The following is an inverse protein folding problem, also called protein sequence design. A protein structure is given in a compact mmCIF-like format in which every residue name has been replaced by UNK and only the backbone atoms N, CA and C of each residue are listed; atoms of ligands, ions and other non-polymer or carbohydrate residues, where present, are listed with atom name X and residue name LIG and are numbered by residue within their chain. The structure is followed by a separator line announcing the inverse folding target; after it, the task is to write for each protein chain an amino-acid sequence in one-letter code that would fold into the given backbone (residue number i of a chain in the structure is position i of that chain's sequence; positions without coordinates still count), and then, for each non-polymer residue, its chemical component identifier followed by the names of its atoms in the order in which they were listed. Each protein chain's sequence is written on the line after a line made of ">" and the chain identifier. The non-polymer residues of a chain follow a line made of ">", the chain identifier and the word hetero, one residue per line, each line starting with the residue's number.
data_IF_656174141344
#
_entry.id   IF_656174141344
#
_cell.length_a   1.000
_cell.length_b   1.000
_cell.length_c   1.000
_cell.angle_alpha   90.00
_cell.angle_beta   90.00
_cell.angle_gamma   90.00
#
_symmetry.space_group_name_H-M   'P 1'
#
loop_
_entity.id
_entity.type
_entity.pdbx_description
1 polymer ?
#
# COMPACT_ATOMS: atom_id res chain seq x y z
N UNK A 1 3.81 -16.40 -4.28
CA UNK A 1 3.20 -15.51 -5.09
C UNK A 1 2.46 -15.73 -6.22
N UNK A 2 1.68 -15.34 -7.13
CA UNK A 2 0.65 -15.15 -7.29
C UNK A 2 1.12 -15.08 -9.02
N UNK A 3 1.15 -15.87 -10.01
CA UNK A 3 1.29 -15.72 -11.38
C UNK A 3 0.48 -14.27 -11.83
N UNK A 4 1.12 -14.02 -12.97
CA UNK A 4 0.86 -12.65 -13.90
C UNK A 4 -0.63 -13.00 -14.44
N UNK A 5 -0.68 -14.20 -14.61
CA UNK A 5 -2.56 -14.91 -15.09
C UNK A 5 -3.48 -14.28 -14.56
N UNK A 6 -3.05 -15.04 -13.02
CA UNK A 6 -3.97 -15.61 -12.12
C UNK A 6 -4.27 -13.77 -11.45
N UNK A 7 -2.96 -12.90 -11.41
CA UNK A 7 -2.97 -11.53 -11.14
C UNK A 7 -4.03 -10.36 -11.93
N UNK A 8 -3.85 -11.05 -13.77
CA UNK A 8 -5.01 -10.68 -14.64
C UNK A 8 -6.43 -11.15 -14.42
N UNK A 9 -6.57 -12.08 -14.07
CA UNK A 9 -7.71 -12.82 -13.87
C UNK A 9 -8.40 -12.17 -12.95
N UNK A 10 -7.73 -11.67 -11.66
CA UNK A 10 -8.52 -11.02 -10.33
C UNK A 10 -8.39 -9.37 -10.23
N UNK A 11 -7.39 -8.46 -11.00
CA UNK A 11 -7.24 -7.33 -10.99
C UNK A 11 -8.97 -6.55 -11.34
N UNK A 12 -9.69 -7.03 -12.18
CA UNK A 12 -11.22 -6.38 -12.05
C UNK A 12 -11.62 -6.21 -11.12
N UNK A 13 -11.83 -7.44 -10.04
CA UNK A 13 -12.66 -7.28 -8.79
C UNK A 13 -11.74 -6.06 -7.81
N UNK A 14 -10.69 -5.58 -7.92
CA UNK A 14 -9.82 -4.59 -6.69
C UNK A 14 -10.30 -3.40 -7.76
N UNK A 15 -10.20 -3.09 -9.06
CA UNK A 15 -10.52 -2.27 -9.81
C UNK A 15 -11.83 -1.38 -9.57
N UNK A 16 -12.78 -2.67 -9.45
CA UNK A 16 -14.46 -2.16 -8.55
C UNK A 16 -14.33 -1.91 -7.36
N UNK A 17 -13.82 -2.32 -6.33
CA UNK A 17 -13.79 -2.46 -5.23
C UNK A 17 -13.06 -0.77 -4.61
N UNK A 18 -12.45 -0.81 -5.78
CA UNK A 18 -11.25 1.51 -5.41
C UNK A 18 -12.27 2.17 -6.50
N UNK A 19 -13.19 1.78 -7.88
CA UNK A 19 -13.75 2.59 -8.49
C UNK A 19 -15.42 2.89 -6.89
N UNK A 20 -15.74 2.11 -6.59
CA UNK A 20 -17.01 2.28 -5.95
C UNK A 20 -16.75 2.71 -4.12
N UNK A 21 -15.31 2.45 -3.51
CA UNK A 21 -14.88 3.15 -2.50
C UNK A 21 -14.39 4.46 -2.51
N UNK A 22 -13.58 4.65 -4.05
CA UNK A 22 -12.97 6.31 -4.13
C UNK A 22 -12.04 6.35 -2.69
N UNK A 23 -11.30 5.64 -2.54
CA UNK A 23 -10.12 5.86 -1.39
C UNK A 23 -9.34 6.84 -1.57
N UNK A 24 -9.36 7.61 -0.68
CA UNK A 24 -7.93 9.07 -0.40
C UNK A 24 -6.37 7.86 -0.48
N UNK A 25 -6.73 7.25 0.26
CA UNK A 25 -5.35 6.60 0.40
C UNK A 25 -5.42 4.69 0.18
N UNK A 26 -4.33 4.35 -0.57
CA UNK A 26 -4.41 3.28 -0.89
C UNK A 26 -2.62 2.50 -0.56
N UNK A 27 -2.88 1.61 0.27
CA UNK A 27 -1.58 0.76 1.42
C UNK A 27 -1.08 -0.39 0.05
N UNK A 28 -0.22 -0.22 -0.37
CA UNK A 28 0.13 -1.79 -1.02
C UNK A 28 0.96 -2.62 0.02
N UNK A 29 0.76 -3.85 0.53
CA UNK A 29 1.48 -4.88 1.31
C UNK A 29 2.61 -5.32 0.56
N UNK A 30 3.37 -5.48 0.35
CA UNK A 30 4.57 -6.17 -0.48
C UNK A 30 5.05 -5.56 -1.96
N UNK A 31 5.94 -6.32 -2.48
CA UNK A 31 6.16 -6.00 -3.78
C UNK A 31 5.49 -5.97 -4.71
N UNK A 32 4.82 -7.59 -4.77
CA UNK A 32 3.47 -8.11 -5.87
C UNK A 32 2.59 -6.69 -5.91
N UNK A 33 2.10 -6.54 -5.05
CA UNK A 33 0.84 -5.51 -5.24
C UNK A 33 1.08 -3.93 -5.71
N UNK A 34 2.83 -3.36 -4.93
CA UNK A 34 3.22 -2.25 -5.33
C UNK A 34 3.77 -2.13 -6.56
N UNK A 35 4.38 -2.83 -7.44
CA UNK A 35 4.66 -3.54 -8.74
C UNK A 35 3.42 -3.68 -9.45
N UNK A 36 2.27 -4.13 -9.17
CA UNK A 36 0.57 -4.28 -10.10
C UNK A 36 0.35 -3.05 -10.01
N UNK A 37 0.29 -2.26 -8.60
CA UNK A 37 -0.82 -0.67 -8.50
C UNK A 37 -0.33 0.53 -8.77
N UNK A 38 1.07 0.60 -7.92
CA UNK A 38 2.18 1.44 -8.29
C UNK A 38 2.41 2.03 -9.55
N UNK A 39 3.45 0.80 -9.97
CA UNK A 39 4.95 0.99 -10.97
C UNK A 39 5.18 -0.43 -11.22
N UNK A 40 5.83 -0.88 -12.45
CA UNK A 40 5.82 -2.17 -12.51
C UNK A 40 7.11 -2.45 -11.87
N UNK A 41 8.25 -1.26 -11.94
CA UNK A 41 9.62 -1.78 -11.94
C UNK A 41 10.19 -1.40 -9.97
N UNK A 42 9.10 -0.89 -9.57
CA UNK A 42 8.74 -0.65 -7.64
C UNK A 42 9.75 -1.80 -7.12
N UNK A 43 10.97 -1.31 -6.03
CA UNK A 43 12.09 -1.92 -5.72
C UNK A 43 11.25 -1.57 -3.79
N UNK A 44 10.46 -2.85 -3.37
CA UNK A 44 10.21 -2.56 -1.81
C UNK A 44 11.07 -2.31 -1.22
N UNK A 45 12.38 -2.50 -1.14
CA UNK A 45 13.54 -2.24 0.03
C UNK A 45 14.04 -1.32 -0.89
N UNK A 46 13.61 -0.21 -1.54
CA UNK A 46 14.46 1.47 -1.19
C UNK A 46 12.97 1.99 -1.48
N UNK A 47 12.03 1.60 -1.80
CA UNK A 47 10.49 2.58 -2.08
C UNK A 47 9.82 2.56 -0.81
N UNK A 48 9.95 1.37 -0.06
CA UNK A 48 8.85 1.79 0.76
C UNK A 48 8.96 2.87 1.81
N UNK A 49 7.71 3.19 2.28
CA UNK A 49 7.48 4.21 2.73
C UNK A 49 7.52 5.71 1.85
N UNK A 50 7.66 5.55 0.78
CA UNK A 50 7.48 6.83 -0.23
C UNK A 50 5.89 6.80 -0.61
N UNK A 51 5.91 8.03 -0.97
CA UNK A 51 4.56 8.52 -1.33
C UNK A 51 4.32 9.06 -2.77
N UNK A 52 3.41 7.94 -3.84
CA UNK A 52 2.99 8.40 -5.42
C UNK A 52 1.53 8.73 -5.52
N UNK A 53 0.98 9.66 -6.33
CA UNK A 53 0.25 9.80 -6.78
C UNK A 53 0.03 9.11 -8.11
N UNK A 54 -1.34 9.08 -8.43
CA UNK A 54 -1.84 8.73 -9.97
C UNK A 54 -3.34 8.11 -9.92
N UNK A 55 -3.92 9.11 -10.60
CA UNK A 55 -5.16 8.83 -10.73
C UNK A 55 -6.17 9.12 -9.92
N UNK A 56 -5.72 10.05 -9.12
CA UNK A 56 -6.42 10.98 -8.11
C UNK A 56 -6.03 10.14 -6.66
N UNK A 57 -5.41 9.23 -6.86
CA UNK A 57 -5.11 8.54 -4.99
C UNK A 57 -3.85 8.76 -4.92
N UNK A 58 -3.57 8.76 -3.54
CA UNK A 58 -2.33 8.74 -2.92
C UNK A 58 -2.02 7.40 -2.22
N UNK A 59 -1.21 6.69 -2.64
CA UNK A 59 -0.29 5.80 -2.92
C UNK A 59 0.93 5.39 -2.26
N UNK A 60 1.14 4.13 -1.31
CA UNK A 60 2.55 4.04 -0.59
C UNK A 60 2.69 2.66 -0.19
N UNK A 61 3.60 2.33 -0.25
CA UNK A 61 4.08 0.31 -0.01
C UNK A 61 4.51 0.10 1.27
N UNK A 62 4.14 -0.70 1.61
CA UNK A 62 4.71 -1.23 3.04
C UNK A 62 5.33 -2.48 3.28
N UNK A 63 6.35 -3.26 3.84
CA UNK A 63 7.06 -4.58 3.71
C UNK A 63 5.64 -5.30 4.45
N UNK A 64 5.35 -6.49 2.99
CA UNK A 64 4.12 -7.59 3.68
C UNK A 64 4.34 -8.01 5.39
N UNK A 65 3.34 -7.51 6.24
CA UNK A 65 3.26 -8.54 7.67
C UNK A 65 3.91 -9.48 7.57
N UNK A 66 3.82 -10.80 6.72
CA UNK A 66 4.83 -12.30 6.79
C UNK A 66 6.64 -11.92 6.57
N UNK A 67 6.74 -10.90 6.06
CA UNK A 67 8.31 -10.52 6.00
C UNK A 67 8.81 -10.23 6.86
N UNK A 68 7.43 -8.83 8.00
CA UNK A 68 8.43 -8.90 8.91
C UNK A 68 8.29 -9.94 10.35
N UNK A 69 7.64 -10.45 10.25
CA UNK A 69 7.39 -12.14 11.13
C UNK A 69 9.01 -12.91 10.74
N UNK A 70 9.03 -13.04 9.26
CA UNK A 70 10.16 -13.57 9.01
C UNK A 70 11.68 -12.63 9.20
N UNK A 71 11.79 -11.48 9.49
CA UNK A 71 13.48 -10.64 9.57
C UNK A 71 12.82 -9.58 10.83
N UNK A 72 12.65 -9.58 11.73
CA UNK A 72 12.19 -8.93 12.39
C UNK A 72 13.22 -7.07 12.98
N UNK A 73 13.75 -7.22 12.07
CA UNK A 73 15.02 -6.11 11.99
C UNK A 73 14.37 -4.87 11.26
N UNK A 74 13.60 -5.56 10.25
CA UNK A 74 12.81 -4.49 9.88
C UNK A 74 12.08 -3.86 10.17
N UNK A 75 11.23 -3.95 11.29
CA UNK A 75 10.04 -3.31 11.90
C UNK A 75 10.51 -2.38 12.23
N UNK A 76 11.15 -1.71 13.04
CA UNK A 76 11.63 -0.02 12.87
C UNK A 76 11.04 0.73 11.72
N UNK A 77 12.04 0.63 10.64
CA UNK A 77 12.09 1.10 9.64
C UNK A 77 10.24 0.80 8.74
N UNK A 78 9.67 -0.04 9.23
CA UNK A 78 8.52 -0.08 9.09
C UNK A 78 7.78 0.27 9.65
N UNK A 79 7.84 0.62 11.20
CA UNK A 79 6.72 1.49 11.91
C UNK A 79 7.38 3.01 11.64
N UNK A 80 8.31 3.69 11.20
CA UNK A 80 8.42 4.80 10.47
C UNK A 80 7.49 4.85 9.49
N UNK A 81 7.40 4.20 8.23
CA UNK A 81 6.48 3.76 7.35
C UNK A 81 5.07 4.33 8.04
N UNK A 82 4.56 3.16 8.39
CA UNK A 82 3.41 3.93 9.50
C UNK A 82 2.51 4.85 10.17
N UNK A 83 3.92 5.63 10.53
CA UNK A 83 3.74 6.82 11.13
C UNK A 83 3.68 7.80 10.26
N UNK A 84 4.54 7.81 9.04
CA UNK A 84 4.25 8.72 7.75
C UNK A 84 3.00 8.54 7.68
N UNK A 85 1.83 7.20 7.00
CA UNK A 85 0.72 6.61 6.99
C UNK A 85 -0.21 7.58 7.61
N UNK A 86 -0.19 7.12 9.03
CA UNK A 86 -1.10 8.10 10.21
C UNK A 86 -0.96 10.05 9.84
N UNK A 87 0.67 10.65 9.91
CA UNK A 87 0.56 11.71 9.61
C UNK A 87 -0.10 11.83 7.94
N UNK A 88 -0.32 11.33 6.63
CA UNK A 88 -0.64 11.40 6.00
C UNK A 88 -2.50 11.21 5.80
N UNK A 89 -2.88 10.55 6.72
CA UNK A 89 -4.52 10.01 7.14
C UNK A 89 -4.69 11.78 7.70
N UNK A 90 -4.09 11.95 8.98
CA UNK A 90 -4.26 13.40 9.33
C UNK A 90 -4.31 14.38 8.71
N UNK A 91 -3.75 14.10 7.45
CA UNK A 91 -3.81 15.48 6.35
C UNK A 91 -4.64 15.29 5.34
N UNK A 92 -5.25 14.69 5.00
CA UNK A 92 -6.15 13.77 3.85
C UNK A 92 -7.53 13.80 4.26
N UNK A 93 -7.81 13.48 5.64
CA UNK A 93 -9.31 12.74 6.37
C UNK A 93 -9.86 13.65 7.35
N UNK A 94 -10.21 14.53 6.85
CA UNK A 94 -10.98 15.18 7.83
C UNK A 94 -11.83 14.31 8.61
N UNK A 95 -12.03 13.01 9.01
CA UNK A 95 -12.59 12.10 9.96
C UNK A 95 -12.09 10.87 9.20
N UNK A 96 -11.68 9.59 10.53
CA UNK A 96 -11.50 8.17 10.57
C UNK A 96 -12.61 8.05 11.23
N UNK A 97 -12.88 6.90 10.83
CA UNK A 97 -14.06 5.65 11.93
C UNK A 97 -13.02 4.90 12.80
N UNK A 98 -11.71 5.55 13.53
CA UNK A 98 -11.41 4.79 14.71
C UNK A 98 -11.80 6.04 15.72
N UNK A 99 -12.79 5.23 16.03
CA UNK A 99 -13.22 6.00 17.47
C UNK A 99 -14.23 4.52 18.30
N UNK A 100 -13.40 4.23 19.23
CA UNK A 100 -13.21 3.83 20.36
C UNK A 100 -12.33 4.08 21.80
#
# INVERSE_FOLDING_TARGET
>A
DPLGVEQDACIGYLRRQVALLRPKIIVCLGRIAAMRIIKPDFKITREHGQWFEKNGFQMMAVYHPAALLRDPRRRPESFEDFKGLQQKINELCEHTHAVS
#
